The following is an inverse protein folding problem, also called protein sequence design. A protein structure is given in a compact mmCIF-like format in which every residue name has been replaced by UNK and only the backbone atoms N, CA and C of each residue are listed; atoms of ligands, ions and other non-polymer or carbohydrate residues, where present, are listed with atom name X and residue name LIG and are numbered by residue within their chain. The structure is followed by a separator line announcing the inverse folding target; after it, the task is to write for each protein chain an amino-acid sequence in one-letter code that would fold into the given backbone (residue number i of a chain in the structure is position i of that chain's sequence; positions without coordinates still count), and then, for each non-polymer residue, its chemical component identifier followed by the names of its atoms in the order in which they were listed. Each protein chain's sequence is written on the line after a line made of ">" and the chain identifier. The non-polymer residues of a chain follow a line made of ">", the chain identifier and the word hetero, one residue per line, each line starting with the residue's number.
data_IF_332136861432
#
_entry.id   IF_332136861432
#
_cell.length_a   1.000
_cell.length_b   1.000
_cell.length_c   1.000
_cell.angle_alpha   90.00
_cell.angle_beta   90.00
_cell.angle_gamma   90.00
#
_symmetry.space_group_name_H-M   'P 1'
#
loop_
_entity.id
_entity.type
_entity.pdbx_description
1 polymer ?
#
# COMPACT_ATOMS: atom_id res chain seq x y z
N UNK A 1 1.03 34.62 15.71
CA UNK A 1 1.48 33.46 16.15
C UNK A 1 1.40 32.38 15.00
N UNK A 2 2.71 31.94 14.94
CA UNK A 2 2.93 30.96 13.89
C UNK A 2 2.59 29.13 14.40
N UNK A 3 1.52 28.60 14.53
CA UNK A 3 0.98 27.29 14.94
C UNK A 3 2.15 26.76 13.96
N UNK A 4 3.12 25.86 14.80
CA UNK A 4 4.18 25.26 14.01
C UNK A 4 3.26 24.12 13.65
N UNK A 5 3.04 23.28 12.53
CA UNK A 5 2.45 22.38 12.48
C UNK A 5 3.53 21.48 12.52
N UNK A 6 4.21 20.98 13.31
CA UNK A 6 4.87 19.79 13.51
C UNK A 6 4.08 18.70 12.89
N UNK A 7 4.27 18.22 11.17
CA UNK A 7 4.03 16.91 11.27
C UNK A 7 3.87 15.84 12.08
N UNK A 8 2.89 15.00 12.39
CA UNK A 8 3.01 14.23 13.46
C UNK A 8 3.87 12.60 12.56
N UNK A 9 5.04 12.59 13.45
CA UNK A 9 5.85 11.46 13.75
C UNK A 9 4.79 10.43 13.18
N UNK A 10 4.37 9.64 12.17
CA UNK A 10 4.14 8.72 12.61
C UNK A 10 5.21 7.43 12.13
N UNK A 11 4.58 6.52 13.41
CA UNK A 11 5.29 5.07 13.12
C UNK A 11 4.56 3.58 13.39
N UNK A 12 5.17 2.71 13.08
CA UNK A 12 4.65 1.33 13.18
C UNK A 12 5.75 -0.15 13.21
N UNK A 13 5.43 -0.52 13.95
CA UNK A 13 6.15 -1.69 14.77
C UNK A 13 6.33 -2.75 13.77
N UNK A 14 6.91 -3.18 13.68
CA UNK A 14 7.88 -4.66 11.99
C UNK A 14 7.77 -5.41 13.15
N UNK A 15 6.89 -6.53 12.86
CA UNK A 15 7.79 -7.67 14.15
C UNK A 15 8.32 -8.90 12.94
N UNK A 16 9.68 -8.97 12.98
CA UNK A 16 9.96 -9.90 11.64
C UNK A 16 10.79 -11.08 12.54
N UNK A 17 9.75 -11.95 13.32
CA UNK A 17 9.73 -12.65 13.95
C UNK A 17 10.94 -13.59 15.46
N UNK A 18 11.68 -12.41 15.28
CA UNK A 18 13.29 -12.08 16.48
C UNK A 18 13.03 -10.83 16.88
N UNK A 19 12.74 -9.86 16.20
CA UNK A 19 13.14 -8.27 17.11
C UNK A 19 11.64 -8.18 16.15
N UNK A 20 11.11 -6.77 17.35
CA UNK A 20 10.16 -5.67 16.72
C UNK A 20 11.12 -4.47 16.60
N UNK A 21 10.62 -4.18 15.55
CA UNK A 21 11.30 -2.82 14.86
C UNK A 21 10.41 -1.60 14.96
N UNK A 22 10.87 -0.61 15.34
CA UNK A 22 9.90 1.13 14.89
C UNK A 22 10.33 1.12 13.92
N UNK A 23 9.28 1.12 12.78
CA UNK A 23 9.61 2.48 11.36
C UNK A 23 8.90 3.51 11.40
N UNK A 24 9.53 4.86 11.28
CA UNK A 24 8.44 5.49 10.85
C UNK A 24 8.29 5.62 9.45
N UNK A 25 6.66 6.25 9.07
CA UNK A 25 5.88 6.36 7.58
C UNK A 25 6.89 7.50 6.93
N UNK A 26 7.22 7.22 5.60
CA UNK A 26 7.90 8.48 4.85
C UNK A 26 7.25 8.63 4.06
N UNK A 27 6.26 7.50 3.17
CA UNK A 27 5.63 7.78 2.48
C UNK A 27 4.39 7.05 2.70
N UNK A 28 3.37 7.69 1.90
CA UNK A 28 2.40 7.33 1.53
C UNK A 28 1.58 7.37 0.25
N UNK A 29 1.13 6.28 -0.79
CA UNK A 29 0.58 6.37 -2.19
C UNK A 29 -1.17 6.21 -1.81
N UNK A 30 -2.03 7.33 -2.15
CA UNK A 30 -3.10 6.88 -2.12
C UNK A 30 -4.00 6.59 -3.93
N UNK A 31 -4.64 5.60 -3.96
CA UNK A 31 -5.63 5.51 -4.89
C UNK A 31 -6.99 6.08 -4.46
N UNK A 32 -7.79 6.79 -5.05
CA UNK A 32 -9.58 7.07 -5.01
C UNK A 32 -9.39 7.88 -3.12
N UNK A 33 -8.13 8.01 -2.56
CA UNK A 33 -8.32 8.71 -1.23
C UNK A 33 -8.27 7.36 -0.55
N UNK A 34 -7.79 6.52 -0.58
CA UNK A 34 -7.68 5.31 -0.01
C UNK A 34 -6.04 5.00 -0.08
N UNK A 35 -5.64 4.20 0.98
CA UNK A 35 -3.95 4.03 1.03
C UNK A 35 -3.86 2.66 -0.27
N UNK A 36 -2.86 3.29 -0.59
CA UNK A 36 -2.34 2.16 -2.20
C UNK A 36 -0.78 1.51 -1.23
N UNK A 37 0.30 2.28 -1.40
CA UNK A 37 1.34 1.76 -0.91
C UNK A 37 1.72 3.01 0.23
N UNK A 38 2.61 2.23 1.31
CA UNK A 38 2.82 2.57 2.31
C UNK A 38 4.60 2.61 2.52
N UNK A 39 5.44 3.26 2.24
CA UNK A 39 7.24 3.12 2.66
C UNK A 39 7.44 3.45 4.24
N UNK A 40 7.97 2.87 4.66
CA UNK A 40 8.38 2.96 6.04
C UNK A 40 9.90 2.82 6.20
N UNK A 41 10.68 3.61 6.92
CA UNK A 41 12.08 3.83 7.31
C UNK A 41 12.59 3.29 8.89
N UNK A 42 13.64 2.34 9.01
CA UNK A 42 13.64 1.71 10.58
C UNK A 42 14.73 2.45 10.98
N UNK A 43 14.89 3.73 10.85
CA UNK A 43 15.89 4.42 11.60
C UNK A 43 17.38 3.99 11.19
N UNK A 44 17.40 2.88 10.73
CA UNK A 44 19.41 2.54 10.55
C UNK A 44 19.04 2.90 9.02
N UNK A 45 18.12 3.35 8.35
CA UNK A 45 18.09 3.29 6.62
C UNK A 45 17.65 2.27 5.86
N UNK A 46 17.31 1.31 6.51
CA UNK A 46 16.29 0.07 5.80
C UNK A 46 14.94 0.64 5.12
N UNK A 47 13.91 0.56 4.53
CA UNK A 47 12.73 0.91 4.29
C UNK A 47 12.02 -0.49 4.66
N UNK A 48 11.00 -0.87 4.40
CA UNK A 48 10.10 -1.76 3.87
C UNK A 48 9.01 -0.96 3.20
N UNK A 49 8.39 -2.04 2.36
CA UNK A 49 6.99 -1.24 1.82
C UNK A 49 6.09 -2.40 1.97
N UNK A 50 4.89 -1.26 1.78
CA UNK A 50 3.47 -1.90 2.42
C UNK A 50 2.53 -2.04 1.25
N UNK A 51 1.79 -2.70 0.92
CA UNK A 51 0.66 -2.46 -0.34
C UNK A 51 -0.88 -2.55 0.65
N UNK A 52 -1.46 -2.01 0.62
CA UNK A 52 -2.88 -1.97 1.11
C UNK A 52 -3.95 -1.90 0.36
N UNK A 53 -4.99 -2.61 0.63
CA UNK A 53 -6.05 -3.24 -0.02
C UNK A 53 -7.52 -2.98 0.90
N UNK A 54 -8.91 -2.82 -0.04
CA UNK A 54 -9.71 -2.98 1.08
C UNK A 54 -10.34 -3.64 1.61
N UNK A 55 -10.66 -4.48 2.83
CA UNK A 55 -10.78 -5.35 3.43
C UNK A 55 -12.33 -5.69 2.99
N UNK A 56 -12.50 -6.91 2.05
CA UNK A 56 -13.45 -7.45 1.43
C UNK A 56 -14.83 -7.85 2.47
N UNK A 57 -14.30 -8.24 3.89
CA UNK A 57 -14.68 -8.22 5.14
C UNK A 57 -15.55 -7.45 6.31
N UNK A 58 -14.75 -6.10 5.56
CA UNK A 58 -15.43 -5.03 6.50
C UNK A 58 -14.86 -3.53 5.79
N UNK A 59 -16.23 -3.32 5.38
CA UNK A 59 -16.32 -1.89 5.07
C UNK A 59 -15.57 -0.50 5.15
N UNK A 60 -14.74 -0.47 6.70
CA UNK A 60 -14.42 0.26 7.13
C UNK A 60 -12.68 0.18 7.68
N UNK A 61 -12.27 -0.97 7.63
CA UNK A 61 -10.65 -1.39 7.32
C UNK A 61 -9.98 -1.70 6.32
N UNK A 62 -8.70 -1.69 6.35
CA UNK A 62 -7.78 -1.76 5.02
C UNK A 62 -7.24 -3.24 5.46
N UNK A 63 -6.66 -4.18 4.83
CA UNK A 63 -5.44 -5.16 4.58
C UNK A 63 -4.04 -4.49 4.08
N UNK A 64 -3.02 -4.56 5.23
CA UNK A 64 -2.03 -4.59 4.30
C UNK A 64 -0.98 -5.86 4.41
N UNK A 65 0.04 -5.81 3.74
CA UNK A 65 1.20 -6.59 3.49
C UNK A 65 2.50 -6.09 3.33
N UNK A 66 3.58 -6.96 3.58
CA UNK A 66 4.78 -6.20 3.94
C UNK A 66 5.96 -6.58 2.13
N UNK A 67 5.42 -6.26 0.87
CA UNK A 67 5.61 -6.57 -0.59
C UNK A 67 6.99 -6.32 -0.72
N UNK A 68 7.48 -6.12 -0.11
CA UNK A 68 9.23 -5.79 0.06
C UNK A 68 9.47 -4.76 0.67
N UNK A 69 11.39 -4.42 0.40
CA UNK A 69 12.00 -3.58 1.01
C UNK A 69 13.07 -2.96 0.05
N UNK A 70 14.19 -2.29 0.78
CA UNK A 70 15.17 -1.76 0.35
C UNK A 70 15.48 -0.59 0.00
N UNK A 71 16.17 0.18 -0.37
CA UNK A 71 16.35 1.91 -0.90
C UNK A 71 16.99 2.43 -0.05
N UNK A 72 16.55 3.74 0.29
CA UNK A 72 17.06 4.85 1.00
C UNK A 72 16.00 5.56 1.19
N UNK A 73 15.47 6.52 2.20
CA UNK A 73 14.77 7.58 2.11
C UNK A 73 14.70 8.91 0.97
N UNK A 74 15.90 8.65 0.30
CA UNK A 74 16.20 9.86 -0.51
C UNK A 74 16.55 9.10 -2.18
N UNK A 75 15.34 7.98 -2.47
CA UNK A 75 15.96 7.15 -3.17
C UNK A 75 14.38 6.59 -3.70
N UNK A 76 13.52 7.83 -2.97
CA UNK A 76 12.01 6.86 -3.06
C UNK A 76 11.36 6.60 -5.12
N UNK A 77 10.62 5.77 -5.46
CA UNK A 77 10.29 5.77 -6.75
C UNK A 77 9.33 6.95 -6.83
N UNK A 78 9.07 7.69 -8.15
CA UNK A 78 8.37 8.42 -8.28
C UNK A 78 6.96 8.27 -8.37
N UNK A 79 5.70 7.91 -8.46
CA UNK A 79 4.33 7.72 -8.56
C UNK A 79 4.05 8.04 -10.50
N UNK A 80 3.76 6.92 -10.96
CA UNK A 80 3.46 7.53 -11.95
C UNK A 80 2.41 6.95 -12.47
N UNK A 81 1.44 7.62 -12.92
CA UNK A 81 -0.12 6.75 -13.44
C UNK A 81 -0.44 7.41 -14.77
N UNK A 82 -1.41 6.36 -15.23
CA UNK A 82 -2.00 6.59 -16.05
C UNK A 82 -3.14 7.90 -16.26
N UNK A 83 -3.54 8.51 -16.97
CA UNK A 83 -4.70 9.25 -16.88
C UNK A 83 -6.37 9.08 -16.42
N UNK A 84 -6.66 7.54 -16.96
CA UNK A 84 -7.64 6.85 -16.78
C UNK A 84 -7.84 6.03 -15.64
N UNK A 85 -6.72 6.04 -14.61
CA UNK A 85 -6.77 5.62 -13.06
C UNK A 85 -6.98 6.35 -12.23
N UNK A 86 -8.06 7.38 -12.26
CA UNK A 86 -8.60 7.84 -11.25
C UNK A 86 -7.53 8.84 -10.73
N UNK A 87 -8.27 8.84 -9.08
CA UNK A 87 -7.45 10.17 -8.29
C UNK A 87 -6.47 9.58 -7.56
N UNK A 88 -5.20 9.71 -8.84
CA UNK A 88 -4.22 9.48 -7.35
C UNK A 88 -3.47 10.80 -6.87
N UNK A 89 -2.79 10.28 -5.11
CA UNK A 89 -2.56 11.37 -4.54
C UNK A 89 -0.88 10.52 -3.84
N UNK A 90 -0.05 11.40 -3.47
CA UNK A 90 0.71 10.97 -2.32
C UNK A 90 1.14 11.89 -1.19
N UNK A 91 1.80 11.60 -0.08
CA UNK A 91 2.31 12.15 0.85
C UNK A 91 3.67 11.72 1.23
N UNK A 92 4.38 12.86 1.04
CA UNK A 92 5.76 12.23 1.44
C UNK A 92 6.92 12.64 2.86
N UNK A 93 7.11 12.41 3.69
CA UNK A 93 7.48 13.21 4.72
C UNK A 93 9.17 13.76 4.46
N UNK A 94 9.32 15.27 5.17
CA UNK A 94 10.12 16.36 4.55
C UNK A 94 11.56 15.52 4.58
N UNK A 95 11.81 14.73 5.32
CA UNK A 95 13.31 13.94 4.71
C UNK A 95 13.66 13.01 3.78
N UNK A 96 12.47 12.69 3.26
CA UNK A 96 12.05 11.95 1.52
C UNK A 96 12.26 12.58 0.81
N UNK A 97 12.82 11.94 -0.13
CA UNK A 97 13.01 12.40 -1.76
C UNK A 97 12.76 11.35 -2.67
N UNK A 98 12.24 11.69 -3.99
CA UNK A 98 12.06 10.91 -5.30
C UNK A 98 13.13 10.56 -4.88
N UNK A 99 14.23 9.62 -6.17
CA UNK A 99 15.49 9.07 -6.75
C UNK A 99 15.34 10.91 -7.77
N UNK A 100 16.95 11.02 -7.40
CA UNK A 100 16.94 12.01 -8.68
C UNK A 100 16.95 12.04 -10.26
N UNK A 101 16.52 12.95 -10.75
CA UNK A 101 15.81 13.10 -11.89
C UNK A 101 14.21 12.58 -12.26
N UNK A 102 13.64 11.60 -10.94
CA UNK A 102 12.39 11.24 -10.96
C UNK A 102 11.12 12.17 -10.89
N UNK A 103 10.05 12.30 -11.21
CA UNK A 103 9.24 13.63 -10.40
C UNK A 103 7.81 12.74 -10.69
N UNK A 104 6.82 12.64 -10.05
CA UNK A 104 5.77 12.12 -10.03
C UNK A 104 4.86 12.38 -11.11
N UNK A 105 4.22 11.59 -11.96
CA UNK A 105 3.57 11.88 -12.92
C UNK A 105 1.47 11.48 -12.93
N UNK A 106 0.69 13.06 -13.02
CA UNK A 106 -0.97 12.59 -12.97
C UNK A 106 -1.24 11.68 -11.50
N UNK A 107 -0.44 12.41 -11.07
CA UNK A 107 -0.73 12.64 -9.36
C UNK A 107 -0.02 13.75 -8.15
N UNK A 108 -1.04 13.97 -7.28
CA UNK A 108 -1.18 15.24 -6.86
C UNK A 108 -0.53 15.46 -5.15
N UNK A 109 0.40 15.83 -5.17
CA UNK A 109 1.29 16.04 -3.87
C UNK A 109 0.26 16.26 -2.71
N UNK A 110 0.16 15.73 -1.44
CA UNK A 110 -0.72 16.41 -0.13
C UNK A 110 -0.14 16.98 0.64
N UNK A 111 -0.41 18.18 1.39
CA UNK A 111 1.00 18.68 2.50
C UNK A 111 0.51 17.77 4.06
N UNK A 112 -0.52 16.89 3.82
CA UNK A 112 -0.49 16.35 5.10
C UNK A 112 -1.26 14.81 4.71
N UNK A 113 -0.77 13.73 5.20
CA UNK A 113 -1.68 12.66 5.35
C UNK A 113 -2.79 12.51 5.32
N UNK A 114 -3.92 11.84 4.40
CA UNK A 114 -5.11 11.70 4.87
C UNK A 114 -5.68 10.63 6.00
N UNK A 115 -6.82 11.00 7.02
CA UNK A 115 -7.20 10.62 8.22
C UNK A 115 -8.38 9.86 8.06
N UNK A 116 -8.27 8.50 8.34
CA UNK A 116 -9.27 7.83 8.57
C UNK A 116 -9.44 7.25 10.10
N UNK A 117 -10.63 7.63 10.20
CA UNK A 117 -11.32 7.82 11.51
C UNK A 117 -10.23 8.59 12.51
N UNK A 118 -10.18 9.53 12.39
CA UNK A 118 -9.71 10.36 12.77
C UNK A 118 -7.61 10.33 12.78
N UNK A 119 -7.53 9.22 12.55
CA UNK A 119 -5.84 9.22 12.52
C UNK A 119 -5.11 8.44 11.01
N UNK A 120 -4.19 9.59 11.29
CA UNK A 120 -3.31 9.72 9.69
C UNK A 120 -2.17 8.54 9.43
N UNK A 121 -2.56 7.91 10.57
CA UNK A 121 -1.61 6.34 10.49
C UNK A 121 -2.66 5.15 9.67
N UNK A 122 -1.88 4.97 8.20
CA UNK A 122 -2.83 4.00 8.05
C UNK A 122 -2.53 2.32 8.77
N UNK A 123 -1.65 2.39 9.39
CA UNK A 123 -1.75 1.01 9.85
C UNK A 123 -2.66 0.77 10.98
N UNK A 124 -2.84 1.79 11.61
CA UNK A 124 -4.24 2.29 12.54
C UNK A 124 -5.52 1.09 12.11
N UNK A 125 -5.66 1.82 11.06
CA UNK A 125 -7.27 1.37 10.56
C UNK A 125 -6.96 0.19 9.35
N UNK A 126 -6.11 -0.54 9.71
CA UNK A 126 -5.76 -2.02 8.85
C UNK A 126 -5.71 -3.34 9.65
N UNK A 127 -5.51 -4.44 9.11
CA UNK A 127 -4.75 -5.67 9.64
C UNK A 127 -3.89 -5.72 8.58
N UNK A 128 -2.71 -6.12 9.42
CA UNK A 128 -1.51 -7.12 8.74
C UNK A 128 -2.22 -8.53 8.30
N UNK A 129 -2.04 -8.77 6.94
CA UNK A 129 -2.00 -10.05 6.07
C UNK A 129 -0.99 -10.77 5.96
N UNK A 130 -0.82 -11.79 5.39
CA UNK A 130 0.17 -12.50 4.79
C UNK A 130 0.59 -12.65 3.13
N UNK A 131 -0.39 -12.08 2.80
CA UNK A 131 -0.66 -12.19 1.16
C UNK A 131 -1.88 -11.45 0.73
N UNK A 132 -2.29 -10.74 -0.21
CA UNK A 132 -3.27 -10.16 -0.69
C UNK A 132 -3.36 -11.29 -2.03
N UNK A 133 -4.82 -11.65 -2.29
CA UNK A 133 -5.21 -12.58 -3.33
C UNK A 133 -6.54 -12.03 -4.13
N UNK A 134 -6.38 -11.37 -5.13
CA UNK A 134 -7.13 -10.83 -6.64
C UNK A 134 -8.28 -11.40 -6.83
N UNK A 135 -9.73 -12.02 -5.73
CA UNK A 135 -10.86 -12.48 -7.26
C UNK A 135 -11.23 -11.42 -8.25
N UNK A 136 -10.80 -11.91 -9.52
CA UNK A 136 -11.47 -11.53 -10.62
C UNK A 136 -12.98 -11.24 -10.83
N UNK A 137 -13.57 -12.77 -10.12
CA UNK A 137 -15.20 -12.65 -10.22
C UNK A 137 -16.42 -11.71 -9.38
N UNK A 138 -15.65 -11.42 -8.18
CA UNK A 138 -15.77 -10.57 -7.27
C UNK A 138 -15.01 -9.03 -6.96
N UNK A 139 -14.18 -9.00 -7.69
CA UNK A 139 -13.41 -7.95 -8.43
C UNK A 139 -13.25 -6.92 -6.93
N UNK A 140 -12.27 -8.02 -6.07
CA UNK A 140 -11.97 -7.56 -4.68
C UNK A 140 -10.99 -8.56 -4.52
N UNK A 141 -9.89 -7.91 -3.60
CA UNK A 141 -9.12 -8.67 -2.93
C UNK A 141 -9.62 -9.47 -1.65
N UNK A 142 -8.45 -10.50 -1.09
CA UNK A 142 -8.93 -11.17 0.28
C UNK A 142 -7.66 -11.52 0.44
N UNK A 143 -7.54 -11.80 2.06
CA UNK A 143 -6.20 -12.42 2.74
C UNK A 143 -5.91 -13.46 2.41
N UNK A 144 -4.83 -14.06 2.57
CA UNK A 144 -4.21 -15.63 2.34
C UNK A 144 -5.48 -16.78 2.49
N UNK A 145 -6.83 -16.67 2.90
CA UNK A 145 -7.63 -17.49 3.33
C UNK A 145 -8.47 -17.72 1.25
N UNK A 146 -8.24 -16.24 0.67
CA UNK A 146 -9.13 -16.38 -0.59
C UNK A 146 -10.38 -16.43 -0.65
N UNK A 147 -11.41 -16.20 -1.17
CA UNK A 147 -12.23 -16.02 -1.49
C UNK A 147 -12.45 -17.44 -1.76
N UNK A 148 -13.49 -17.52 -0.82
CA UNK A 148 -14.43 -19.14 -0.02
C UNK A 148 -14.98 -19.65 -1.67
N UNK A 149 -15.51 -18.60 -2.05
CA UNK A 149 -16.99 -18.66 -3.58
C UNK A 149 -16.04 -19.25 -4.71
N UNK A 150 -14.98 -18.65 -5.16
CA UNK A 150 -14.31 -18.93 -5.89
C UNK A 150 -12.34 -19.86 -6.03
N UNK A 151 -12.24 -20.58 -4.78
CA UNK A 151 -11.23 -21.06 -5.02
C UNK A 151 -10.97 -22.17 -5.38
N UNK A 152 -11.45 -22.69 -6.29
CA UNK A 152 -11.56 -23.83 -6.49
C UNK A 152 -11.78 -23.71 -8.27
N UNK A 153 -11.70 -22.74 -9.29
CA UNK A 153 -11.64 -22.84 -10.38
C UNK A 153 -10.52 -22.65 -10.67
N UNK A 154 -9.95 -24.06 -10.55
CA UNK A 154 -8.52 -24.90 -11.64
C UNK A 154 -9.23 -25.47 -12.22
N UNK A 155 -8.66 -25.70 -13.45
CA UNK A 155 -8.81 -26.86 -14.87
C UNK A 155 -8.41 -27.74 -14.12
N UNK A 156 -8.84 -29.49 -14.81
CA UNK A 156 -8.21 -30.84 -14.34
C UNK A 156 -6.92 -30.63 -14.41
N UNK A 157 -6.29 -29.99 -14.80
CA UNK A 157 -4.73 -29.81 -14.48
C UNK A 157 -4.23 -29.29 -13.81
N UNK A 158 -4.88 -28.34 -12.72
CA UNK A 158 -4.37 -27.55 -11.53
C UNK A 158 -4.28 -26.67 -11.58
N UNK A 159 -4.45 -25.87 -12.96
CA UNK A 159 -3.51 -24.89 -13.49
C UNK A 159 -4.81 -23.75 -12.72
N UNK A 160 -4.35 -22.37 -12.29
CA UNK A 160 -5.73 -21.13 -11.74
C UNK A 160 -6.46 -20.66 -13.50
N UNK A 161 -7.67 -20.99 -13.30
CA UNK A 161 -8.30 -20.56 -15.04
C UNK A 161 -7.84 -19.18 -14.98
N UNK A 162 -7.40 -18.59 -14.52
CA UNK A 162 -6.89 -17.24 -15.06
C UNK A 162 -6.07 -16.63 -14.87
N UNK A 163 -4.67 -16.61 -15.53
CA UNK A 163 -3.27 -15.71 -15.11
C UNK A 163 -3.54 -14.69 -16.58
N UNK A 164 -3.28 -13.53 -16.58
CA UNK A 164 -3.49 -12.62 -17.41
C UNK A 164 -4.45 -12.24 -19.53
N UNK A 165 -5.11 -11.71 -18.86
CA UNK A 165 -5.04 -10.73 -20.68
C UNK A 165 -5.43 -11.46 -21.45
N UNK A 166 -5.43 -12.57 -21.71
CA UNK A 166 -5.56 -12.92 -23.14
C UNK A 166 -6.53 -14.51 -23.60
N UNK A 167 -7.48 -14.13 -24.25
CA UNK A 167 -8.55 -14.77 -24.94
C UNK A 167 -9.25 -15.95 -24.84
N UNK A 168 -10.27 -16.28 -24.37
CA UNK A 168 -11.26 -17.09 -25.16
C UNK A 168 -11.14 -17.46 -26.02
N UNK A 169 -10.70 -18.94 -26.32
CA UNK A 169 -11.52 -19.43 -27.68
C UNK A 169 -12.27 -20.92 -27.25
N UNK A 170 -13.27 -21.14 -27.44
CA UNK A 170 -14.78 -22.21 -27.77
C UNK A 170 -13.94 -23.52 -27.07
#
# INVERSE_FOLDING_TARGET
>A
MKIDNQIPEMTFEVNSGRKTELHRIVYIEYQNGKPHEVITDNFDGFMAFFDFEEDCHSSDEFMFFESGGGGKITEIQAPHYDESCGIASYWIHPEANFKEGRFPINCVQLDAPIQYNGNSNPFENGRKVYSLDYCKFCDKFYDEYGCEEHFDDTDDEGNLKYFDGSLVYD
#
